data_IF_934419843359
#
_entry.id   IF_934419843359
#
_cell.length_a   1.000
_cell.length_b   1.000
_cell.length_c   1.000
_cell.angle_alpha   90.00
_cell.angle_beta   90.00
_cell.angle_gamma   90.00
#
_symmetry.space_group_name_H-M   'P 1'
#
loop_
_entity.id
_entity.type
_entity.pdbx_description
1 polymer ?
#
# COMPACT_ATOMS: atom_id res chain seq x y z
N UNK A 1 0.73 -13.95 24.19
CA UNK A 1 -0.22 -14.36 22.95
C UNK A 1 -0.82 -12.78 23.46
N UNK A 2 -0.39 -12.01 22.00
CA UNK A 2 -1.20 -10.53 22.23
C UNK A 2 -1.98 -9.93 20.88
N UNK A 3 -3.27 -9.85 22.04
CA UNK A 3 -4.66 -8.82 20.97
C UNK A 3 -3.59 -8.47 19.40
N UNK A 4 -4.20 -9.00 18.10
CA UNK A 4 -3.38 -8.21 16.81
C UNK A 4 -4.82 -7.45 16.82
N UNK A 5 -4.17 -6.04 16.69
CA UNK A 5 -5.51 -4.85 15.93
C UNK A 5 -4.98 -4.77 14.85
N UNK A 6 -5.64 -4.46 14.39
CA UNK A 6 -5.77 -4.32 12.33
C UNK A 6 -7.12 -3.50 12.11
N UNK A 7 -7.23 -2.62 11.63
CA UNK A 7 -8.15 -1.97 11.04
C UNK A 7 -8.33 -1.57 9.76
N UNK A 8 -8.69 -1.17 8.87
CA UNK A 8 -8.77 -1.45 7.27
C UNK A 8 -9.73 0.12 7.27
N UNK A 9 -9.48 1.04 6.90
CA UNK A 9 -10.51 2.04 6.20
C UNK A 9 -10.05 2.48 5.03
N UNK A 10 -11.17 2.33 4.26
CA UNK A 10 -11.73 2.59 3.34
C UNK A 10 -11.93 4.56 3.00
N UNK A 11 -11.02 4.85 2.55
CA UNK A 11 -11.25 6.65 2.61
C UNK A 11 -12.14 7.41 1.26
N UNK A 12 -11.86 7.14 0.61
CA UNK A 12 -12.40 6.85 -1.12
C UNK A 12 -11.71 5.83 -2.40
N UNK A 13 -12.38 5.10 -3.64
CA UNK A 13 -11.92 4.22 -4.25
C UNK A 13 -10.89 4.14 -4.56
N UNK A 14 -9.91 3.78 -4.23
CA UNK A 14 -8.50 3.69 -4.61
C UNK A 14 -7.35 3.58 -3.54
N UNK A 15 -8.61 4.53 -2.59
CA UNK A 15 -7.10 4.75 -0.87
C UNK A 15 -7.75 3.88 0.28
N UNK A 16 -7.09 3.36 0.47
CA UNK A 16 -7.26 2.28 1.39
C UNK A 16 -6.18 2.24 2.91
N UNK A 17 -6.55 2.91 3.89
CA UNK A 17 -5.43 2.92 4.89
C UNK A 17 -5.95 1.87 5.92
N UNK A 18 -4.71 1.21 6.13
CA UNK A 18 -4.43 0.05 7.14
C UNK A 18 -3.92 0.26 8.27
N UNK A 19 -4.04 0.37 9.43
CA UNK A 19 -3.45 0.61 10.94
C UNK A 19 -3.76 -0.44 11.31
N UNK A 20 -2.52 -0.87 11.54
CA UNK A 20 -1.72 -2.24 12.63
C UNK A 20 -1.38 -2.08 13.77
N UNK A 21 -0.96 -2.77 14.77
CA UNK A 21 -0.29 -2.59 15.78
C UNK A 21 1.48 -2.54 15.40
N UNK A 22 1.81 -3.11 13.85
CA UNK A 22 3.24 -3.21 13.69
C UNK A 22 3.48 -1.60 13.12
N UNK A 23 2.00 -1.02 13.00
CA UNK A 23 2.73 0.75 11.92
C UNK A 23 1.11 0.91 11.60
N UNK A 24 1.15 2.28 10.50
CA UNK A 24 -0.18 2.43 9.64
C UNK A 24 0.66 2.33 8.42
N UNK A 25 -0.30 1.86 7.75
CA UNK A 25 0.09 1.21 5.76
C UNK A 25 -1.08 1.81 5.19
N UNK A 26 -0.98 2.92 4.38
CA UNK A 26 -1.78 4.00 3.57
C UNK A 26 -1.26 3.32 2.30
N UNK A 27 -2.59 2.85 1.65
CA UNK A 27 -2.39 2.65 0.25
C UNK A 27 -3.09 3.70 -0.11
N UNK A 28 -2.57 4.40 -1.76
CA UNK A 28 -3.22 5.10 -2.42
C UNK A 28 -3.01 5.00 -3.89
N UNK A 29 -4.09 4.73 -4.74
CA UNK A 29 -4.16 4.74 -5.99
C UNK A 29 -4.87 3.15 -6.34
N UNK A 30 -4.97 3.45 -8.25
CA UNK A 30 -6.08 2.38 -8.81
C UNK A 30 -5.11 1.22 -9.14
N UNK A 31 -5.78 0.44 -9.16
CA UNK A 31 -4.94 -1.47 -9.27
C UNK A 31 -4.16 -1.01 -10.48
N UNK A 32 -2.91 -1.40 -10.22
CA UNK A 32 -1.88 -0.99 -11.72
C UNK A 32 -1.13 0.18 -11.39
N UNK A 33 -1.11 0.89 -10.90
CA UNK A 33 -0.39 2.61 -10.27
C UNK A 33 -1.22 3.16 -9.02
N UNK A 34 -0.59 2.31 -7.85
CA UNK A 34 -0.79 2.36 -6.68
C UNK A 34 0.79 2.52 -5.66
N UNK A 35 0.64 3.66 -4.66
CA UNK A 35 1.90 4.19 -3.75
C UNK A 35 1.25 3.65 -2.17
N UNK A 36 2.16 3.29 -1.85
CA UNK A 36 2.14 2.20 -0.27
C UNK A 36 3.19 2.73 0.35
N UNK A 37 2.48 3.53 1.47
CA UNK A 37 2.79 4.39 2.50
C UNK A 37 3.28 3.46 3.72
N UNK A 38 4.01 3.25 4.33
CA UNK A 38 4.62 2.52 5.14
C UNK A 38 5.78 2.73 6.05
N UNK A 39 5.65 2.48 7.62
CA UNK A 39 6.64 2.81 8.05
C UNK A 39 7.82 2.55 8.10
N UNK A 40 8.13 1.70 6.83
CA UNK A 40 9.58 1.06 6.16
C UNK A 40 9.97 1.88 4.75
N UNK A 41 8.80 2.91 4.40
CA UNK A 41 8.78 3.94 3.40
C UNK A 41 7.90 3.33 2.12
N UNK A 42 8.06 4.18 1.43
CA UNK A 42 7.08 4.19 0.54
C UNK A 42 7.44 3.28 -0.73
N UNK A 43 6.42 2.04 -0.89
CA UNK A 43 5.94 1.16 -1.71
C UNK A 43 5.64 2.11 -3.45
N UNK A 44 6.18 1.95 -4.67
CA UNK A 44 5.45 2.50 -5.40
C UNK A 44 5.48 1.15 -6.52
N UNK A 45 3.37 0.78 -6.79
CA UNK A 45 3.53 -0.50 -7.54
C UNK A 45 2.96 0.15 -9.04
N UNK A 46 3.98 0.50 -9.94
CA UNK A 46 3.33 0.77 -11.00
C UNK A 46 4.12 -0.59 -12.01
N UNK A 47 2.76 -0.97 -12.77
CA UNK A 47 3.31 -2.74 -13.20
C UNK A 47 3.73 -1.95 -14.65
N UNK A 48 3.37 -1.10 -15.26
CA UNK A 48 3.70 -0.39 -16.74
C UNK A 48 5.40 0.11 -16.44
N UNK A 49 6.00 0.46 -15.08
CA UNK A 49 7.12 0.73 -15.43
C UNK A 49 8.32 -0.59 -15.19
N UNK A 50 7.50 -1.28 -14.10
CA UNK A 50 8.08 -2.56 -13.74
C UNK A 50 8.46 -3.31 -14.88
N UNK A 51 7.64 -3.53 -15.94
CA UNK A 51 7.66 -4.09 -17.07
C UNK A 51 8.27 -3.61 -18.13
N UNK A 52 8.28 -2.44 -18.01
CA UNK A 52 9.31 -1.62 -19.23
C UNK A 52 10.71 -2.23 -18.84
N UNK A 53 11.27 -2.28 -17.36
CA UNK A 53 12.23 -2.17 -16.59
C UNK A 53 12.91 -3.93 -16.92
N UNK A 54 11.94 -4.62 -17.31
CA UNK A 54 11.98 -6.04 -17.76
C UNK A 54 12.44 -6.74 -18.78
N UNK A 55 11.51 -5.80 -19.88
CA UNK A 55 11.94 -5.76 -21.18
C UNK A 55 13.28 -5.06 -21.74
N UNK A 56 13.81 -4.02 -21.06
CA UNK A 56 14.80 -3.23 -21.68
C UNK A 56 16.09 -3.51 -20.03
#
# INVERSE_FOLDING_TARGET
>A
MGWSYRKRVKLMPGVHLNISQKGVNTTIGIRGASVNFNSRGTRVNNKWVSLFKKLF
#
